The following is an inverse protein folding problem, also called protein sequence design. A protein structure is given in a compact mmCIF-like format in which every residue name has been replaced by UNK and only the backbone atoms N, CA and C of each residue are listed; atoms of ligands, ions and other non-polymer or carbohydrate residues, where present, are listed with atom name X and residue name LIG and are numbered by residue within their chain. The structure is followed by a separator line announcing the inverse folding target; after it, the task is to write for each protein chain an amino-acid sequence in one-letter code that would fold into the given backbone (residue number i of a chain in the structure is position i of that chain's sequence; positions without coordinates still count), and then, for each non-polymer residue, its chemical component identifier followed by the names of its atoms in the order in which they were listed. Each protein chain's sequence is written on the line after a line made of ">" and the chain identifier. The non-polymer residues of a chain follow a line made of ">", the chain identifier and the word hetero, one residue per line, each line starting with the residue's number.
data_IF_036567491368
#
_entry.id   IF_036567491368
#
_cell.length_a   1.000
_cell.length_b   1.000
_cell.length_c   1.000
_cell.angle_alpha   90.00
_cell.angle_beta   90.00
_cell.angle_gamma   90.00
#
_symmetry.space_group_name_H-M   'P 1'
#
loop_
_entity.id
_entity.type
_entity.pdbx_description
1 polymer ?
#
# COMPACT_ATOMS: atom_id res chain seq x y z
N UNK A 1 -31.40 -54.11 8.67
CA UNK A 1 -30.88 -53.82 10.24
C UNK A 1 -32.63 -54.52 10.81
N UNK A 2 -32.12 -55.10 12.15
CA UNK A 2 -33.70 -55.00 12.64
C UNK A 2 -33.99 -54.52 13.56
N UNK A 3 -35.83 -54.18 13.85
CA UNK A 3 -35.84 -52.52 14.49
C UNK A 3 -35.29 -52.61 15.74
N UNK A 4 -34.88 -53.75 16.24
CA UNK A 4 -33.84 -53.93 17.82
C UNK A 4 -32.86 -53.41 17.64
N UNK A 5 -31.64 -53.43 16.67
CA UNK A 5 -30.61 -53.01 16.49
C UNK A 5 -30.85 -51.14 15.98
N UNK A 6 -31.67 -51.04 15.49
CA UNK A 6 -32.01 -49.58 15.12
C UNK A 6 -32.42 -48.72 16.44
N UNK A 7 -33.23 -49.34 17.47
CA UNK A 7 -33.38 -48.97 18.96
C UNK A 7 -32.20 -49.01 19.80
N UNK A 8 -31.34 -49.79 19.59
CA UNK A 8 -30.08 -49.96 20.26
C UNK A 8 -29.05 -48.95 20.45
N UNK A 9 -29.22 -48.66 19.01
CA UNK A 9 -27.99 -47.54 18.07
C UNK A 9 -28.76 -45.82 18.68
N UNK A 10 -30.06 -45.84 18.45
CA UNK A 10 -30.49 -44.62 18.87
C UNK A 10 -30.31 -44.68 20.38
N UNK A 11 -30.34 -45.61 20.88
CA UNK A 11 -30.24 -45.66 22.85
C UNK A 11 -28.90 -44.77 23.39
N UNK A 12 -28.08 -45.61 22.63
CA UNK A 12 -26.79 -45.39 22.28
C UNK A 12 -26.56 -44.00 22.09
N UNK A 13 -26.51 -43.05 20.88
CA UNK A 13 -27.22 -41.90 20.58
C UNK A 13 -26.87 -40.33 21.59
N UNK A 14 -28.33 -41.05 22.31
CA UNK A 14 -29.19 -40.55 23.24
C UNK A 14 -28.37 -40.26 24.08
N UNK A 15 -27.20 -41.12 24.64
CA UNK A 15 -26.71 -41.43 25.81
C UNK A 15 -25.57 -40.24 25.52
N UNK A 16 -24.94 -40.55 24.39
CA UNK A 16 -23.46 -39.91 23.83
C UNK A 16 -23.59 -38.49 24.06
N UNK A 17 -25.46 -38.14 23.69
CA UNK A 17 -26.01 -36.60 23.49
C UNK A 17 -25.82 -36.42 24.73
N UNK A 18 -26.26 -36.99 25.77
CA UNK A 18 -26.68 -36.29 27.42
C UNK A 18 -24.90 -36.01 27.97
N UNK A 19 -23.80 -37.78 27.54
CA UNK A 19 -22.49 -37.30 28.29
C UNK A 19 -21.89 -36.05 27.70
N UNK A 20 -22.25 -35.89 26.16
CA UNK A 20 -21.70 -34.51 25.76
C UNK A 20 -22.14 -33.31 26.05
N UNK A 21 -23.13 -33.11 26.79
CA UNK A 21 -24.16 -32.67 27.00
C UNK A 21 -23.29 -31.77 28.08
N UNK A 22 -23.22 -32.93 29.29
CA UNK A 22 -22.63 -32.84 30.81
C UNK A 22 -21.34 -32.74 30.23
N UNK A 23 -20.52 -33.05 29.74
CA UNK A 23 -19.48 -32.27 29.41
C UNK A 23 -18.73 -30.79 28.68
N UNK A 24 -19.69 -30.53 28.37
CA UNK A 24 -20.00 -28.93 28.20
C UNK A 24 -20.82 -28.33 28.96
N UNK A 25 -21.01 -28.41 30.24
CA UNK A 25 -21.43 -27.91 31.28
C UNK A 25 -22.60 -27.63 31.52
N UNK A 26 -23.52 -28.40 30.62
CA UNK A 26 -25.36 -28.74 30.43
C UNK A 26 -25.75 -29.59 31.35
N UNK A 27 -26.40 -29.10 32.49
CA UNK A 27 -26.90 -30.35 32.91
C UNK A 27 -28.12 -31.40 32.22
N UNK A 28 -27.51 -32.53 32.13
CA UNK A 28 -28.01 -33.42 31.54
C UNK A 28 -28.03 -34.83 32.02
N UNK A 29 -29.21 -35.58 31.99
CA UNK A 29 -29.15 -37.45 32.51
C UNK A 29 -29.37 -38.19 31.20
N UNK A 30 -28.57 -39.20 31.62
CA UNK A 30 -28.61 -40.19 30.46
C UNK A 30 -29.67 -40.51 30.24
N UNK A 31 -31.00 -41.11 31.29
CA UNK A 31 -32.74 -40.80 31.10
C UNK A 31 -33.01 -40.28 30.60
N UNK A 32 -32.59 -39.18 30.18
CA UNK A 32 -33.48 -37.98 29.73
C UNK A 32 -33.87 -38.49 28.00
N UNK A 33 -34.89 -38.07 27.42
CA UNK A 33 -35.29 -38.50 25.86
C UNK A 33 -35.03 -37.40 25.18
N UNK A 34 -34.91 -37.57 23.48
CA UNK A 34 -34.19 -36.87 23.07
C UNK A 34 -34.99 -35.33 22.60
N UNK A 35 -36.09 -35.46 23.04
CA UNK A 35 -37.13 -34.47 23.43
C UNK A 35 -36.66 -33.37 24.14
N UNK A 36 -35.75 -33.25 25.21
CA UNK A 36 -35.52 -33.23 26.48
C UNK A 36 -33.92 -32.54 26.37
N UNK A 37 -33.64 -33.44 25.66
CA UNK A 37 -32.06 -33.04 25.28
C UNK A 37 -31.38 -32.32 23.80
N UNK A 38 -32.42 -32.42 23.04
CA UNK A 38 -32.04 -31.57 21.61
C UNK A 38 -32.44 -30.09 21.89
N UNK A 39 -33.09 -29.93 22.74
CA UNK A 39 -33.65 -28.35 23.28
C UNK A 39 -31.70 -28.11 24.54
N UNK A 40 -31.33 -28.60 24.63
CA UNK A 40 -30.51 -28.26 25.80
C UNK A 40 -29.39 -28.07 24.91
N UNK A 41 -28.89 -28.43 23.95
CA UNK A 41 -27.61 -28.54 22.92
C UNK A 41 -27.79 -26.39 22.66
N UNK A 42 -29.31 -26.28 22.46
CA UNK A 42 -29.17 -24.44 22.28
C UNK A 42 -28.29 -23.42 23.94
N UNK A 43 -28.50 -24.67 25.27
CA UNK A 43 -27.82 -24.29 26.47
C UNK A 43 -26.29 -24.20 26.76
N UNK A 44 -25.77 -25.10 25.52
CA UNK A 44 -24.38 -25.12 25.34
C UNK A 44 -23.84 -23.50 25.56
N UNK A 45 -23.63 -23.44 26.69
CA UNK A 45 -22.35 -21.56 26.60
C UNK A 45 -21.14 -22.21 26.86
N UNK A 46 -20.97 -22.62 25.14
CA UNK A 46 -19.44 -22.87 24.69
C UNK A 46 -19.10 -20.95 24.31
N UNK A 47 -18.57 -20.25 25.50
CA UNK A 47 -18.49 -19.32 25.43
C UNK A 47 -17.68 -18.13 25.51
N UNK A 48 -16.50 -18.16 24.63
CA UNK A 48 -15.46 -18.28 24.80
C UNK A 48 -14.18 -18.25 23.30
N UNK A 49 -14.19 -16.87 22.66
CA UNK A 49 -13.70 -16.82 21.20
C UNK A 49 -11.86 -16.94 22.37
N UNK A 50 -11.17 -17.61 21.63
CA UNK A 50 -9.28 -17.66 21.75
C UNK A 50 -8.37 -16.53 20.94
N UNK A 51 -8.21 -15.97 21.14
CA UNK A 51 -7.24 -14.79 20.47
C UNK A 51 -6.10 -15.48 20.84
N UNK A 52 -5.53 -16.01 20.16
CA UNK A 52 -3.95 -15.95 20.37
C UNK A 52 -3.24 -14.92 19.47
N UNK A 53 -1.94 -14.39 20.95
CA UNK A 53 -1.38 -13.50 20.25
C UNK A 53 0.22 -13.70 20.23
N UNK A 54 1.17 -13.83 19.40
CA UNK A 54 2.54 -13.41 19.22
C UNK A 54 2.99 -12.14 19.04
N UNK A 55 3.78 -12.16 20.26
CA UNK A 55 4.87 -10.88 20.29
C UNK A 55 6.08 -10.48 20.01
N UNK A 56 6.54 -9.69 19.47
CA UNK A 56 7.68 -8.96 19.46
C UNK A 56 8.70 -9.01 20.66
N UNK A 57 9.69 -9.76 20.34
CA UNK A 57 10.39 -9.88 21.92
C UNK A 57 10.93 -8.84 22.71
N UNK A 58 10.60 -7.70 21.60
CA UNK A 58 10.76 -6.33 23.44
C UNK A 58 9.77 -6.44 23.95
N UNK A 59 8.45 -6.79 23.77
CA UNK A 59 7.38 -6.60 24.52
C UNK A 59 7.66 -7.60 25.80
N UNK A 60 8.75 -8.76 26.09
CA UNK A 60 8.94 -9.69 27.32
C UNK A 60 9.19 -9.13 28.42
N UNK A 61 7.88 -9.51 29.23
CA UNK A 61 7.64 -9.06 30.06
C UNK A 61 6.89 -7.29 30.67
N UNK A 62 6.11 -7.15 29.82
CA UNK A 62 5.31 -5.98 29.31
C UNK A 62 3.85 -6.29 29.73
N UNK A 63 3.45 -5.51 30.01
CA UNK A 63 2.05 -5.83 30.25
C UNK A 63 1.11 -5.50 28.87
N UNK A 64 0.71 -6.36 28.35
CA UNK A 64 -0.55 -5.80 27.43
C UNK A 64 -2.33 -5.75 27.80
N UNK A 65 -2.69 -5.52 26.67
CA UNK A 65 -4.39 -5.19 27.40
C UNK A 65 -5.05 -6.02 25.77
N UNK A 66 -6.38 -6.69 25.86
CA UNK A 66 -6.75 -6.76 24.65
C UNK A 66 -8.75 -6.60 25.11
N UNK A 67 -8.74 -5.61 24.28
CA UNK A 67 -10.11 -5.16 24.68
C UNK A 67 -10.70 -4.72 23.21
N UNK A 68 -12.51 -4.90 23.37
CA UNK A 68 -13.68 -4.60 22.17
C UNK A 68 -13.91 -3.14 22.44
N UNK A 69 -13.42 -2.35 23.34
CA UNK A 69 -13.77 -0.73 23.10
C UNK A 69 -15.40 -0.74 23.97
N UNK A 70 -15.74 -1.82 24.58
CA UNK A 70 -17.41 -2.32 24.80
C UNK A 70 -17.45 -2.57 26.43
N UNK A 71 -16.28 -2.78 26.98
CA UNK A 71 -15.87 -3.19 28.39
C UNK A 71 -15.54 -4.56 28.89
N UNK A 72 -15.39 -5.89 27.59
CA UNK A 72 -14.38 -6.86 27.84
C UNK A 72 -13.52 -6.60 27.76
N UNK A 73 -12.24 -6.52 28.63
CA UNK A 73 -10.96 -5.70 28.64
C UNK A 73 -10.57 -7.21 29.49
N UNK A 74 -9.35 -8.16 28.81
CA UNK A 74 -8.39 -8.72 29.65
C UNK A 74 -7.23 -8.17 29.63
N UNK A 75 -6.32 -8.24 30.42
CA UNK A 75 -4.78 -7.72 30.63
C UNK A 75 -3.77 -9.13 30.64
N UNK A 76 -2.58 -9.38 30.23
CA UNK A 76 -1.57 -10.06 30.50
C UNK A 76 -0.38 -9.79 30.86
N UNK A 77 1.17 -10.73 30.96
CA UNK A 77 2.07 -10.23 30.75
C UNK A 77 2.46 -10.92 29.54
N UNK A 78 3.31 -10.51 28.64
CA UNK A 78 4.02 -10.92 27.84
C UNK A 78 5.31 -12.75 28.22
N UNK A 79 5.42 -13.13 28.00
CA UNK A 79 5.68 -14.35 27.96
C UNK A 79 7.21 -14.70 27.47
N UNK A 80 8.66 -15.27 27.87
CA UNK A 80 9.56 -15.37 27.40
C UNK A 80 9.17 -16.12 26.27
N UNK A 81 7.98 -16.77 25.94
CA UNK A 81 8.04 -17.43 24.26
C UNK A 81 7.73 -16.66 23.43
N UNK A 82 6.93 -15.04 23.85
CA UNK A 82 6.18 -14.38 23.06
C UNK A 82 5.28 -14.66 22.20
N UNK A 83 4.17 -15.84 23.14
CA UNK A 83 2.86 -16.37 22.54
C UNK A 83 2.26 -16.10 23.70
N UNK A 84 1.03 -15.95 23.86
CA UNK A 84 0.25 -16.32 25.36
C UNK A 84 -1.45 -16.58 24.28
N UNK A 85 -2.29 -16.59 24.83
CA UNK A 85 -3.84 -16.77 24.45
C UNK A 85 -4.80 -16.62 25.32
N UNK A 86 -5.30 -15.78 25.01
CA UNK A 86 -6.37 -14.59 25.66
C UNK A 86 -8.21 -15.63 25.61
N UNK A 87 -8.66 -15.77 26.33
CA UNK A 87 -10.39 -16.15 26.22
C UNK A 87 -10.42 -14.62 26.63
N UNK A 88 -12.28 -14.42 24.80
CA UNK A 88 -12.37 -13.28 24.84
C UNK A 88 -13.86 -13.38 25.11
N UNK A 89 -15.04 -12.81 25.46
CA UNK A 89 -16.73 -13.31 25.54
C UNK A 89 -17.38 -13.08 24.32
N UNK A 90 -17.14 -11.94 23.48
CA UNK A 90 -17.80 -11.47 22.34
C UNK A 90 -17.25 -12.28 21.30
N UNK A 91 -18.18 -12.92 20.79
CA UNK A 91 -17.83 -13.88 19.20
C UNK A 91 -18.75 -12.46 18.33
N UNK A 92 -17.98 -12.25 16.84
CA UNK A 92 -18.40 -11.31 15.66
C UNK A 92 -18.00 -10.06 16.37
N UNK A 93 -16.47 -9.98 16.96
CA UNK A 93 -16.59 -8.71 17.32
C UNK A 93 -15.21 -8.49 17.25
N UNK A 94 -14.58 -6.82 16.78
CA UNK A 94 -12.93 -6.75 17.03
C UNK A 94 -12.52 -6.31 18.30
N UNK A 95 -11.00 -6.98 18.19
CA UNK A 95 -10.69 -6.45 19.45
C UNK A 95 -9.61 -6.26 19.34
N UNK A 96 -9.16 -5.02 20.19
CA UNK A 96 -7.87 -3.88 20.30
C UNK A 96 -6.51 -4.62 21.14
N UNK A 97 -5.87 -5.10 20.56
CA UNK A 97 -4.62 -5.87 21.38
C UNK A 97 -3.52 -4.64 21.73
N UNK A 98 -3.43 -3.90 22.84
CA UNK A 98 -2.29 -3.26 23.22
C UNK A 98 -0.75 -3.32 24.02
N UNK A 99 -0.05 -3.20 23.74
CA UNK A 99 1.41 -3.14 25.04
C UNK A 99 2.15 -2.00 24.71
N UNK A 100 2.84 -1.67 25.72
CA UNK A 100 3.98 -0.13 25.37
C UNK A 100 5.44 -0.96 25.81
N UNK A 101 6.29 -0.39 25.07
CA UNK A 101 7.70 -0.34 25.04
C UNK A 101 8.68 0.58 24.74
N UNK A 102 9.05 1.29 25.73
CA UNK A 102 10.30 2.25 26.06
C UNK A 102 9.09 3.71 25.70
N UNK A 103 8.05 3.56 26.31
CA UNK A 103 7.38 4.64 26.55
C UNK A 103 6.43 4.56 25.06
N UNK A 104 5.88 3.70 23.77
CA UNK A 104 5.37 4.04 22.98
C UNK A 104 4.37 3.14 23.56
N UNK A 105 3.26 3.08 22.84
CA UNK A 105 2.20 2.14 23.04
C UNK A 105 2.36 1.59 21.46
N UNK A 106 1.86 0.27 21.34
CA UNK A 106 1.75 -0.08 20.05
C UNK A 106 0.60 -1.07 20.14
N UNK A 107 -0.46 -1.54 18.74
CA UNK A 107 -1.69 -1.58 18.88
C UNK A 107 -1.34 -3.15 17.20
N UNK A 108 -2.58 -3.95 17.38
CA UNK A 108 -2.93 -4.55 16.43
C UNK A 108 -4.57 -4.81 16.74
N UNK A 109 -5.75 -5.24 15.99
CA UNK A 109 -6.53 -5.50 16.08
C UNK A 109 -6.91 -6.77 15.20
N UNK A 110 -7.93 -7.66 15.61
CA UNK A 110 -8.32 -9.08 15.43
C UNK A 110 -9.67 -9.11 15.27
N UNK A 111 -10.10 -9.24 14.64
CA UNK A 111 -12.12 -10.10 14.64
C UNK A 111 -12.20 -11.01 14.97
N UNK A 112 -12.80 -11.43 15.99
CA UNK A 112 -13.18 -12.83 16.07
C UNK A 112 -14.32 -13.03 15.24
N UNK A 113 -14.66 -14.43 14.66
CA UNK A 113 -16.05 -14.78 13.82
C UNK A 113 -16.82 -15.24 14.58
N UNK A 114 -18.17 -15.41 13.61
CA UNK A 114 -19.18 -15.70 14.50
C UNK A 114 -19.46 -17.34 15.20
N UNK A 115 -18.80 -17.79 14.85
CA UNK A 115 -18.18 -19.19 15.94
C UNK A 115 -17.38 -19.04 17.01
N UNK A 116 -16.94 -19.66 18.15
CA UNK A 116 -16.04 -19.91 18.87
C UNK A 116 -14.88 -20.69 17.92
N UNK A 117 -13.46 -20.37 18.21
CA UNK A 117 -12.59 -20.50 17.97
C UNK A 117 -10.90 -19.93 18.18
N UNK A 118 -10.24 -20.29 17.84
CA UNK A 118 -8.83 -19.84 18.05
C UNK A 118 -8.43 -19.08 17.14
N UNK A 119 -8.24 -17.71 17.19
CA UNK A 119 -8.08 -16.28 16.16
C UNK A 119 -6.85 -16.01 16.50
N UNK A 120 -6.00 -15.57 15.22
CA UNK A 120 -5.05 -15.33 15.75
C UNK A 120 -4.29 -14.10 15.33
N UNK A 121 -3.34 -13.77 16.18
CA UNK A 121 -2.97 -12.34 15.78
C UNK A 121 -1.24 -11.82 16.42
N UNK A 122 -0.98 -10.96 15.61
CA UNK A 122 0.11 -10.20 16.18
C UNK A 122 0.68 -9.41 16.78
N UNK A 123 1.26 -8.74 17.53
CA UNK A 123 1.68 -7.42 18.03
C UNK A 123 3.44 -7.64 18.10
N UNK A 124 3.71 -6.42 16.87
CA UNK A 124 5.15 -6.16 16.71
C UNK A 124 5.62 -4.84 17.13
N UNK A 125 6.76 -4.51 17.53
CA UNK A 125 7.22 -2.97 17.58
C UNK A 125 7.56 -2.81 16.07
N UNK A 126 6.74 -1.45 15.76
CA UNK A 126 7.16 -1.02 14.39
C UNK A 126 8.80 -1.01 13.97
N UNK A 127 9.30 -1.27 13.00
CA UNK A 127 10.54 -1.46 12.31
C UNK A 127 10.37 -0.21 11.48
N UNK A 128 11.85 0.02 11.72
CA UNK A 128 12.22 1.81 10.60
C UNK A 128 13.14 1.13 10.03
N UNK A 129 12.76 0.99 8.48
CA UNK A 129 13.76 1.17 7.50
C UNK A 129 13.87 2.38 6.72
N UNK A 130 15.43 2.91 6.49
CA UNK A 130 15.77 4.05 6.28
C UNK A 130 16.72 3.59 4.81
N UNK A 131 16.53 4.79 4.31
CA UNK A 131 17.59 5.64 3.39
C UNK A 131 18.59 6.65 3.48
N UNK A 132 19.73 7.22 2.96
CA UNK A 132 19.98 8.11 3.17
C UNK A 132 20.56 8.48 1.59
N UNK A 133 20.54 9.50 1.14
CA UNK A 133 21.34 10.06 -0.19
C UNK A 133 22.21 11.42 0.32
N UNK A 134 23.39 11.10 -0.06
CA UNK A 134 24.25 12.40 0.44
C UNK A 134 24.51 13.74 -0.59
N UNK A 135 23.62 13.83 -1.31
CA UNK A 135 23.84 14.55 -2.59
C UNK A 135 24.60 15.06 -3.53
N UNK A 136 25.59 14.00 -3.60
CA UNK A 136 26.85 13.44 -4.38
C UNK A 136 26.07 13.12 -5.74
N UNK A 137 27.40 12.50 -7.09
CA UNK A 137 26.78 12.83 -8.52
C UNK A 137 25.95 11.40 -8.37
N UNK A 138 26.59 10.37 -7.12
CA UNK A 138 25.34 8.85 -7.56
C UNK A 138 23.92 8.94 -7.69
N UNK A 139 23.32 8.35 -8.41
CA UNK A 139 22.00 7.84 -8.10
C UNK A 139 21.34 6.91 -6.94
N UNK A 140 22.40 5.82 -6.44
CA UNK A 140 22.58 5.44 -5.49
C UNK A 140 22.10 6.25 -3.75
N UNK A 141 21.76 5.28 -2.80
CA UNK A 141 21.16 6.11 -1.86
C UNK A 141 21.78 4.59 -0.62
N UNK A 142 22.49 4.90 0.53
CA UNK A 142 22.95 4.05 1.76
C UNK A 142 21.70 3.79 2.35
N UNK A 143 21.53 2.43 2.61
CA UNK A 143 20.59 1.89 3.38
C UNK A 143 20.72 2.19 4.79
N UNK A 144 20.18 2.52 5.81
CA UNK A 144 20.06 3.18 7.35
C UNK A 144 18.94 2.06 7.96
N UNK A 145 19.26 2.53 9.27
CA UNK A 145 18.17 1.95 10.48
C UNK A 145 18.42 0.49 10.24
N UNK A 146 17.07 -0.20 10.24
CA UNK A 146 16.43 -1.60 10.33
C UNK A 146 16.88 -2.48 8.93
N UNK A 147 16.82 -1.23 7.88
CA UNK A 147 17.31 -1.51 6.56
C UNK A 147 18.77 -2.18 5.96
N UNK A 148 19.79 -1.44 7.29
CA UNK A 148 21.13 -0.96 7.26
C UNK A 148 22.16 -2.41 6.51
N UNK A 149 21.54 -3.60 6.56
CA UNK A 149 22.33 -4.79 6.38
C UNK A 149 21.68 -5.47 5.44
N UNK A 150 20.73 -4.87 4.63
CA UNK A 150 20.01 -5.48 3.47
C UNK A 150 20.15 -5.36 2.24
N UNK A 151 20.47 -6.78 1.30
CA UNK A 151 21.08 -6.79 0.25
C UNK A 151 19.88 -5.82 -0.68
N UNK A 152 20.37 -5.70 -1.84
CA UNK A 152 20.10 -4.94 -2.98
C UNK A 152 18.37 -6.16 -3.76
N UNK A 153 17.40 -5.57 -3.94
CA UNK A 153 16.76 -6.26 -4.45
C UNK A 153 16.82 -6.76 -5.47
N UNK A 154 16.54 -7.83 -6.14
CA UNK A 154 16.65 -9.02 -7.27
C UNK A 154 15.24 -8.87 -8.34
N UNK A 155 15.42 -8.05 -8.94
CA UNK A 155 13.29 -7.70 -9.97
C UNK A 155 13.62 -9.11 -10.47
N UNK A 156 13.03 -9.59 -10.97
CA UNK A 156 12.51 -10.17 -12.02
C UNK A 156 12.77 -9.99 -13.80
N UNK A 157 13.33 -10.99 -14.47
CA UNK A 157 13.63 -10.65 -15.74
C UNK A 157 13.62 -11.59 -16.36
N UNK A 158 12.87 -11.59 -17.62
CA UNK A 158 11.81 -12.84 -18.65
C UNK A 158 13.23 -14.00 -18.55
N UNK A 159 12.60 -15.21 -18.11
CA UNK A 159 13.63 -16.33 -17.84
C UNK A 159 14.75 -16.31 -16.60
N UNK A 160 14.41 -15.48 -15.91
CA UNK A 160 15.52 -16.14 -14.64
C UNK A 160 14.47 -16.88 -13.73
N UNK A 161 15.75 -17.21 -12.97
CA UNK A 161 15.37 -18.24 -12.20
C UNK A 161 15.65 -17.97 -10.55
N UNK A 162 15.88 -16.88 -10.45
CA UNK A 162 16.40 -15.74 -9.02
C UNK A 162 15.98 -14.88 -9.29
N UNK A 163 15.24 -14.54 -8.38
CA UNK A 163 14.53 -13.12 -7.80
C UNK A 163 14.04 -12.86 -6.61
N UNK A 164 13.96 -11.69 -5.91
CA UNK A 164 13.45 -11.47 -4.56
C UNK A 164 14.04 -10.23 -3.91
N UNK A 165 13.32 -9.99 -3.10
CA UNK A 165 13.94 -8.74 -2.07
C UNK A 165 13.61 -8.68 -0.22
N UNK A 166 14.34 -8.42 0.15
CA UNK A 166 14.65 -8.11 1.48
C UNK A 166 12.98 -7.79 2.24
N UNK A 167 12.61 -6.87 1.29
CA UNK A 167 11.16 -6.32 2.01
C UNK A 167 9.70 -7.36 1.77
N UNK A 168 10.01 -8.30 1.14
CA UNK A 168 8.97 -9.24 0.59
C UNK A 168 7.98 -9.93 1.55
N UNK A 169 8.40 -9.96 3.19
CA UNK A 169 7.83 -10.48 4.06
C UNK A 169 7.42 -9.22 5.05
N UNK A 170 7.94 -7.75 4.54
CA UNK A 170 7.77 -6.81 5.43
C UNK A 170 6.75 -5.63 5.52
N UNK A 171 6.09 -5.43 6.47
CA UNK A 171 5.34 -4.29 6.09
C UNK A 171 5.82 -3.37 5.87
N UNK A 172 5.57 -2.28 5.11
CA UNK A 172 3.97 -2.66 4.13
C UNK A 172 4.02 -3.25 3.46
N UNK A 173 5.60 -3.19 2.23
CA UNK A 173 5.49 -3.79 1.33
C UNK A 173 4.85 -5.57 1.19
N UNK A 174 5.43 -6.66 2.15
CA UNK A 174 3.97 -7.62 2.24
C UNK A 174 2.82 -7.79 2.01
N UNK A 175 2.25 -6.15 2.40
CA UNK A 175 0.67 -6.12 2.46
C UNK A 175 0.13 -5.33 1.33
N UNK A 176 0.96 -5.18 0.24
CA UNK A 176 0.66 -5.36 -1.35
C UNK A 176 0.34 -6.14 -2.28
N UNK A 177 -0.93 -6.23 -2.45
CA UNK A 177 -1.46 -6.98 -3.31
C UNK A 177 -2.67 -6.73 -4.17
N UNK A 178 -2.34 -7.53 -5.12
CA UNK A 178 -3.63 -7.16 -6.43
C UNK A 178 -5.11 -7.82 -5.64
N UNK A 179 -5.87 -6.75 -6.16
CA UNK A 179 -7.53 -6.89 -5.77
C UNK A 179 -8.21 -6.52 -7.05
N UNK A 180 -9.67 -7.17 -6.66
CA UNK A 180 -11.20 -6.81 -8.23
C UNK A 180 -11.50 -5.55 -7.45
N UNK A 181 -11.88 -5.11 -8.06
CA UNK A 181 -12.84 -4.15 -7.67
C UNK A 181 -13.82 -4.16 -8.89
N UNK A 182 -15.19 -4.31 -8.39
CA UNK A 182 -16.39 -3.93 -9.84
C UNK A 182 -16.28 -2.74 -10.46
N UNK A 183 -16.44 -1.66 -9.90
CA UNK A 183 -16.41 -0.18 -10.26
C UNK A 183 -14.48 -0.02 -11.17
N UNK A 184 -14.26 -0.35 -10.53
CA UNK A 184 -12.62 0.32 -11.14
C UNK A 184 -11.77 -1.18 -11.84
N UNK A 185 -12.17 -1.84 -11.35
CA UNK A 185 -11.63 -3.32 -12.07
C UNK A 185 -10.15 -3.41 -10.83
N UNK A 186 -8.82 -3.86 -11.92
CA UNK A 186 -7.81 -4.33 -11.07
C UNK A 186 -6.72 -3.35 -10.05
N UNK A 187 -6.68 -3.48 -9.03
CA UNK A 187 -6.11 -2.53 -8.33
C UNK A 187 -4.64 -3.60 -7.83
N UNK A 188 -4.01 -2.56 -6.99
CA UNK A 188 -3.12 -2.86 -6.11
C UNK A 188 -3.31 -2.00 -4.51
N UNK A 189 -3.22 -2.87 -4.01
CA UNK A 189 -3.72 -2.66 -2.30
C UNK A 189 -2.34 -2.16 -1.71
N UNK A 190 -2.68 -0.84 -1.00
CA UNK A 190 -1.22 -0.06 -0.56
C UNK A 190 -1.90 -0.39 0.77
N UNK A 191 -0.59 -0.80 2.35
CA UNK A 191 -0.96 -0.48 3.59
C UNK A 191 -1.02 0.82 3.88
N UNK A 192 -1.60 1.30 5.10
CA UNK A 192 -0.82 2.10 5.45
C UNK A 192 0.70 1.88 6.49
N UNK A 193 1.45 3.17 6.13
CA UNK A 193 2.82 3.54 6.87
C UNK A 193 2.66 5.06 7.06
N UNK A 194 4.07 4.72 8.18
CA UNK A 194 4.73 6.10 8.51
C UNK A 194 5.80 6.62 7.50
N UNK A 195 5.94 7.81 7.61
CA UNK A 195 7.53 8.20 7.01
C UNK A 195 8.01 9.51 7.88
N UNK A 196 9.33 9.97 7.55
CA UNK A 196 10.02 10.97 8.31
C UNK A 196 11.21 11.26 7.04
N UNK A 197 10.86 12.37 6.48
CA UNK A 197 11.83 13.03 6.08
C UNK A 197 12.87 13.76 6.57
N UNK A 198 14.15 13.89 6.48
CA UNK A 198 14.87 14.55 7.14
C UNK A 198 15.88 15.26 5.88
N UNK A 199 16.63 16.65 6.38
CA UNK A 199 17.38 17.19 5.24
C UNK A 199 18.26 17.52 6.39
N UNK A 200 19.85 17.71 5.95
CA UNK A 200 20.52 18.77 6.45
C UNK A 200 21.59 18.97 5.10
N UNK A 201 21.61 20.19 4.98
CA UNK A 201 22.34 20.64 2.73
C UNK A 201 21.61 19.80 2.24
N UNK A 202 22.80 19.49 1.40
CA UNK A 202 22.21 18.33 0.17
C UNK A 202 22.16 16.84 0.68
N UNK A 203 21.66 16.87 2.25
CA UNK A 203 22.34 15.13 2.31
C UNK A 203 20.21 15.26 2.84
N UNK A 204 19.41 14.09 2.29
CA UNK A 204 18.63 13.65 1.94
C UNK A 204 18.04 12.12 3.15
N UNK A 205 17.36 12.27 4.16
CA UNK A 205 17.20 10.76 5.02
C UNK A 205 15.58 10.52 4.45
N UNK A 206 15.27 9.30 4.14
CA UNK A 206 13.92 8.95 4.04
C UNK A 206 13.91 7.89 5.06
N UNK A 207 12.78 7.78 5.80
CA UNK A 207 12.68 6.74 7.03
C UNK A 207 10.98 6.30 6.67
N UNK A 208 10.67 5.07 6.73
CA UNK A 208 9.56 4.51 6.70
C UNK A 208 9.24 3.35 7.67
N UNK A 209 8.43 3.44 8.60
CA UNK A 209 8.17 2.49 9.63
C UNK A 209 6.50 1.70 9.26
N UNK A 210 6.55 1.11 9.99
CA UNK A 210 5.28 -0.16 9.56
C UNK A 210 4.15 -0.01 10.60
N UNK A 211 4.62 0.87 11.68
CA UNK A 211 3.11 1.57 12.78
C UNK A 211 4.08 3.19 13.03
N UNK A 212 3.59 3.44 13.57
CA UNK A 212 3.22 5.35 14.68
C UNK A 212 4.66 5.32 14.73
N UNK A 213 5.24 6.21 15.18
CA UNK A 213 6.91 6.61 15.62
C UNK A 213 6.51 7.87 15.46
N UNK A 214 6.84 8.27 17.26
CA UNK A 214 7.88 9.79 17.31
C UNK A 214 8.16 10.43 16.20
N UNK A 215 7.48 11.69 15.94
CA UNK A 215 7.99 12.22 14.68
C UNK A 215 8.14 11.85 13.13
N UNK A 216 7.34 10.71 12.95
CA UNK A 216 6.64 10.30 11.57
C UNK A 216 5.61 10.92 11.61
N UNK A 217 5.26 11.00 10.27
CA UNK A 217 3.91 11.37 9.81
C UNK A 217 3.10 9.96 8.97
N UNK A 218 1.61 10.19 8.89
CA UNK A 218 1.30 9.19 7.99
C UNK A 218 1.66 9.50 6.57
N UNK A 219 1.66 8.20 5.77
CA UNK A 219 1.84 7.89 4.32
C UNK A 219 1.26 9.31 3.46
N UNK A 220 1.60 10.23 2.65
CA UNK A 220 0.77 11.03 2.19
C UNK A 220 -0.91 10.46 1.62
N UNK A 221 -0.73 9.19 0.58
CA UNK A 221 -2.19 8.30 0.01
C UNK A 221 -3.22 8.33 1.41
N UNK A 222 -2.54 7.97 2.50
CA UNK A 222 -3.07 7.36 3.62
C UNK A 222 -4.13 8.54 5.03
N UNK A 223 -3.12 9.55 4.92
CA UNK A 223 -3.22 10.75 5.67
C UNK A 223 -4.98 11.57 5.44
N UNK A 224 -5.54 11.97 6.61
CA UNK A 224 -6.47 12.82 6.10
C UNK A 224 -6.28 13.78 5.39
N UNK A 225 -6.94 13.64 4.09
CA UNK A 225 -7.17 14.53 3.16
C UNK A 225 -8.28 15.60 3.12
N UNK A 226 -8.59 15.89 4.40
CA UNK A 226 -9.93 17.10 4.61
C UNK A 226 -11.30 16.48 4.31
N UNK A 227 -11.70 15.63 3.86
CA UNK A 227 -13.13 14.80 2.45
C UNK A 227 -13.86 14.20 3.98
N UNK A 228 -13.35 14.22 5.50
CA UNK A 228 -14.07 14.53 6.22
C UNK A 228 -14.06 12.22 6.77
N UNK A 229 -13.34 11.97 5.81
CA UNK A 229 -13.20 10.33 6.36
C UNK A 229 -11.89 9.96 7.08
N UNK A 230 -11.12 11.13 7.43
CA UNK A 230 -10.00 11.12 8.01
C UNK A 230 -8.67 9.97 8.06
N UNK A 231 -7.87 9.43 8.58
CA UNK A 231 -6.58 8.54 7.73
C UNK A 231 -7.48 7.35 7.12
N UNK A 232 -6.84 6.59 6.15
CA UNK A 232 -7.18 5.46 5.71
C UNK A 232 -6.08 4.56 6.50
N UNK A 233 -6.65 3.12 6.33
CA UNK A 233 -5.72 2.29 6.76
C UNK A 233 -5.60 1.47 5.61
N UNK A 234 -5.75 1.44 4.33
CA UNK A 234 -5.69 0.99 3.23
C UNK A 234 -6.19 2.28 2.24
N UNK A 235 -5.29 2.31 0.98
CA UNK A 235 -5.58 2.82 -0.23
C UNK A 235 -5.19 1.69 -1.35
N UNK A 236 -5.78 2.33 -2.75
CA UNK A 236 -5.71 1.08 -3.95
C UNK A 236 -5.13 1.87 -4.87
N UNK A 237 -4.41 1.53 -5.95
CA UNK A 237 -4.06 2.10 -7.30
C UNK A 237 -4.15 1.44 -8.60
N UNK A 238 -4.57 1.91 -8.95
CA UNK A 238 -5.20 0.86 -10.64
C UNK A 238 -3.77 0.34 -11.06
N UNK A 239 -3.91 -1.13 -11.21
CA UNK A 239 -3.02 -1.93 -11.84
C UNK A 239 -2.15 -1.71 -12.95
N UNK A 240 -3.05 -1.09 -14.06
CA UNK A 240 -3.04 -0.39 -15.16
C UNK A 240 -3.26 1.09 -15.07
N UNK A 241 -2.41 1.64 -16.87
CA UNK A 241 -3.45 2.41 -16.81
C UNK A 241 -4.93 2.36 -17.28
N UNK A 242 -5.51 4.02 -17.34
CA UNK A 242 -7.06 3.49 -17.56
C UNK A 242 -7.47 3.07 -18.26
N UNK A 243 -8.15 2.38 -19.09
CA UNK A 243 -8.39 1.81 -20.55
C UNK A 243 -9.69 2.85 -20.93
N UNK A 244 -10.43 2.87 -22.10
CA UNK A 244 -11.32 3.61 -22.38
C UNK A 244 -12.47 3.61 -22.34
N UNK A 245 -12.93 3.04 -21.24
CA UNK A 245 -13.67 3.20 -19.73
C UNK A 245 -13.72 3.40 -18.35
N UNK A 246 -12.42 3.98 -18.32
CA UNK A 246 -11.46 4.68 -17.21
C UNK A 246 -11.23 3.65 -16.42
N UNK A 247 -11.05 2.08 -16.51
CA UNK A 247 -11.24 1.08 -15.62
C UNK A 247 -9.82 0.92 -15.69
N UNK A 248 -9.28 0.26 -14.67
CA UNK A 248 -7.78 -0.75 -14.71
C UNK A 248 -8.46 -1.80 -15.27
N UNK A 249 -7.78 -1.86 -16.57
CA UNK A 249 -8.03 -3.53 -16.91
C UNK A 249 -7.40 -3.93 -18.30
N UNK A 250 -6.97 -5.44 -17.80
CA UNK A 250 -5.90 -5.94 -18.58
C UNK A 250 -6.09 -5.86 -19.98
N UNK A 251 -5.09 -6.40 -20.95
CA UNK A 251 -5.17 -6.21 -22.70
C UNK A 251 -6.07 -5.20 -23.54
N UNK A 252 -6.09 -4.30 -22.67
CA UNK A 252 -6.91 -2.74 -23.25
C UNK A 252 -5.74 -1.72 -23.30
N UNK A 253 -6.03 -1.00 -24.35
CA UNK A 253 -4.87 0.52 -24.36
C UNK A 253 -5.31 1.49 -23.69
N UNK A 254 -4.18 1.71 -23.44
CA UNK A 254 -4.88 3.44 -22.25
C UNK A 254 -5.50 4.41 -22.98
N UNK A 255 -6.51 5.30 -21.74
CA UNK A 255 -7.20 6.07 -22.66
C UNK A 255 -6.27 7.19 -22.80
N UNK A 256 -5.89 7.70 -23.56
CA UNK A 256 -5.23 9.05 -24.12
C UNK A 256 -6.23 9.69 -24.85
N UNK A 257 -5.54 11.10 -25.82
CA UNK A 257 -6.20 11.93 -26.22
C UNK A 257 -7.03 12.69 -25.24
N UNK A 258 -6.94 12.68 -24.05
CA UNK A 258 -7.99 13.23 -22.98
C UNK A 258 -6.75 14.53 -22.09
N UNK A 259 -8.13 15.85 -21.96
CA UNK A 259 -7.37 16.67 -20.72
C UNK A 259 -7.72 16.27 -19.30
N UNK A 260 -7.04 16.76 -18.63
CA UNK A 260 -6.71 16.10 -17.05
C UNK A 260 -8.64 16.30 -16.37
N UNK A 261 -8.81 17.18 -17.00
CA UNK A 261 -10.32 17.62 -16.43
C UNK A 261 -11.53 16.51 -16.85
N UNK A 262 -10.97 16.00 -17.73
CA UNK A 262 -11.98 15.18 -18.89
C UNK A 262 -11.48 13.60 -17.91
N UNK A 263 -10.16 13.67 -17.87
CA UNK A 263 -9.69 12.58 -17.26
C UNK A 263 -10.11 12.07 -15.60
N UNK A 264 -10.20 12.92 -15.13
CA UNK A 264 -11.00 13.86 -13.92
C UNK A 264 -12.62 12.93 -13.83
N UNK A 265 -13.08 13.55 -14.61
CA UNK A 265 -14.85 12.95 -14.29
C UNK A 265 -14.82 12.10 -14.68
N UNK A 266 -14.52 11.51 -15.93
CA UNK A 266 -14.60 10.74 -16.28
C UNK A 266 -13.99 8.98 -15.41
N UNK A 267 -12.94 9.25 -14.69
CA UNK A 267 -12.41 8.35 -13.43
C UNK A 267 -13.78 8.62 -12.10
N UNK A 268 -14.10 9.72 -11.73
CA UNK A 268 -15.00 10.06 -10.64
C UNK A 268 -16.10 9.68 -10.90
N UNK A 269 -16.73 9.41 -12.28
CA UNK A 269 -17.93 9.11 -12.71
C UNK A 269 -18.11 7.35 -12.19
N UNK A 270 -17.09 6.44 -11.84
CA UNK A 270 -17.07 5.16 -11.77
C UNK A 270 -17.74 4.50 -10.24
N UNK A 271 -17.84 5.35 -9.60
CA UNK A 271 -17.88 5.58 -8.05
C UNK A 271 -17.52 6.41 -7.12
N UNK A 272 -17.88 6.23 -5.47
CA UNK A 272 -17.70 7.21 -4.57
C UNK A 272 -16.02 6.53 -4.58
N UNK A 273 -15.33 7.20 -4.07
CA UNK A 273 -14.18 6.57 -3.26
C UNK A 273 -13.11 6.94 -4.66
N UNK A 274 -13.14 6.63 -5.61
CA UNK A 274 -12.87 6.59 -7.06
C UNK A 274 -12.15 8.24 -7.43
N UNK A 275 -11.02 8.27 -7.70
CA UNK A 275 -10.25 9.20 -7.94
C UNK A 275 -8.95 9.32 -9.11
N UNK A 276 -9.00 10.07 -9.49
CA UNK A 276 -7.72 10.15 -10.75
C UNK A 276 -6.61 10.27 -10.02
N UNK A 277 -5.53 9.62 -10.67
CA UNK A 277 -4.24 9.34 -9.89
C UNK A 277 -3.69 10.91 -9.24
N UNK A 278 -2.98 10.51 -8.07
CA UNK A 278 -2.76 12.11 -7.72
C UNK A 278 -1.34 11.83 -7.31
N UNK A 279 -0.84 13.44 -7.02
CA UNK A 279 0.57 13.35 -6.18
C UNK A 279 0.95 12.86 -4.97
N UNK A 280 0.25 12.96 -4.09
CA UNK A 280 0.12 12.05 -2.89
C UNK A 280 0.50 10.60 -3.01
N UNK A 281 -0.67 9.81 -3.54
CA UNK A 281 -0.19 8.35 -4.37
C UNK A 281 0.85 8.37 -5.36
N UNK A 282 1.43 9.35 -5.79
CA UNK A 282 2.54 9.33 -6.51
C UNK A 282 3.58 9.03 -5.73
N UNK A 283 3.76 10.12 -4.58
CA UNK A 283 4.94 10.07 -3.56
C UNK A 283 4.74 8.89 -2.58
N UNK A 284 3.36 8.76 -2.27
CA UNK A 284 3.51 7.29 -1.43
C UNK A 284 4.22 6.30 -2.09
N UNK A 285 4.19 5.90 -3.52
CA UNK A 285 4.69 4.81 -4.00
C UNK A 285 6.25 5.32 -4.21
N UNK A 286 7.14 6.17 -4.68
CA UNK A 286 8.03 6.88 -4.31
C UNK A 286 8.76 6.22 -3.20
N UNK A 287 7.87 6.95 -2.24
CA UNK A 287 8.77 6.27 -0.82
C UNK A 287 9.04 5.15 -0.84
N UNK A 288 8.24 4.05 -0.87
CA UNK A 288 8.25 2.86 -1.11
C UNK A 288 9.46 2.18 -1.58
N UNK A 289 9.32 2.82 -2.88
CA UNK A 289 10.30 2.78 -4.05
C UNK A 289 11.89 2.96 -3.52
N UNK A 290 12.02 3.74 -2.97
CA UNK A 290 13.60 4.51 -2.17
C UNK A 290 13.60 3.76 -1.05
N UNK A 291 13.12 3.49 -0.57
CA UNK A 291 13.46 2.68 0.72
C UNK A 291 14.02 1.08 0.24
N UNK A 292 13.13 0.52 -0.67
CA UNK A 292 13.42 -0.77 -1.37
C UNK A 292 14.46 -0.97 -2.19
N UNK A 293 14.95 0.40 -3.29
CA UNK A 293 15.50 0.19 -4.27
C UNK A 293 16.99 0.47 -3.82
N UNK A 294 16.75 1.49 -3.07
CA UNK A 294 17.66 2.77 -2.52
C UNK A 294 18.77 3.56 -4.21
N UNK A 295 17.76 4.04 -4.59
CA UNK A 295 18.25 4.29 -6.10
C UNK A 295 17.04 5.20 -6.44
N UNK A 296 18.01 6.34 -7.17
CA UNK A 296 16.98 7.23 -7.52
C UNK A 296 16.68 6.16 -9.10
N UNK A 297 17.53 5.61 -9.91
CA UNK A 297 17.00 5.18 -11.28
C UNK A 297 16.44 3.70 -10.98
N UNK A 298 15.09 3.85 -11.42
CA UNK A 298 14.04 2.86 -11.64
C UNK A 298 14.11 1.79 -12.34
N UNK A 299 13.99 2.81 -13.54
CA UNK A 299 14.58 2.03 -14.79
C UNK A 299 15.95 1.21 -15.10
N UNK A 300 17.15 1.62 -14.61
CA UNK A 300 18.50 0.59 -14.58
C UNK A 300 17.94 0.06 -13.39
N UNK A 301 17.57 0.02 -12.33
CA UNK A 301 17.13 -0.92 -11.30
C UNK A 301 15.74 -2.21 -11.20
N UNK A 302 14.62 -2.12 -12.47
CA UNK A 302 13.85 -2.71 -12.24
C UNK A 302 13.76 -3.26 -13.91
N UNK A 303 13.65 -2.31 -14.85
CA UNK A 303 13.72 -2.19 -16.36
C UNK A 303 13.54 -0.87 -16.87
N UNK A 304 13.53 -0.56 -18.32
CA UNK A 304 13.35 0.40 -19.35
C UNK A 304 12.37 0.47 -19.30
N UNK A 305 11.22 -0.06 -19.55
CA UNK A 305 9.73 0.09 -19.67
C UNK A 305 9.84 -0.05 -21.46
N UNK A 306 8.42 0.68 -22.04
CA UNK A 306 8.36 0.86 -23.54
C UNK A 306 8.83 2.27 -23.53
N UNK A 307 9.74 2.32 -23.99
CA UNK A 307 10.99 3.80 -24.81
C UNK A 307 10.87 3.82 -26.17
N UNK A 308 10.66 2.76 -27.43
CA UNK A 308 10.70 2.61 -28.40
C UNK A 308 9.97 1.89 -29.65
N UNK A 309 8.84 2.18 -29.01
CA UNK A 309 7.66 1.89 -30.15
C UNK A 309 6.99 3.18 -30.45
N UNK A 310 6.36 3.02 -31.66
CA UNK A 310 5.86 4.28 -32.48
C UNK A 310 4.31 4.46 -32.14
N UNK A 311 3.48 3.53 -30.81
CA UNK A 311 1.99 3.99 -30.77
C UNK A 311 1.90 3.13 -29.11
N UNK A 312 0.81 3.76 -28.53
CA UNK A 312 0.40 3.10 -27.35
C UNK A 312 0.24 1.67 -27.45
N UNK A 313 0.25 0.88 -26.91
CA UNK A 313 -0.05 -0.75 -26.34
C UNK A 313 -0.85 -0.93 -25.50
N UNK A 314 -1.52 -2.10 -25.93
CA UNK A 314 -1.74 -2.83 -24.65
C UNK A 314 -1.13 -2.84 -23.24
N UNK A 315 -2.21 -2.41 -22.14
CA UNK A 315 -1.59 -3.20 -20.91
C UNK A 315 -1.90 -4.57 -20.62
N UNK A 316 -1.18 -5.34 -19.59
CA UNK A 316 -1.72 -6.38 -19.14
C UNK A 316 0.06 -7.06 -19.71
N UNK A 317 1.05 -6.84 -19.84
CA UNK A 317 2.21 -7.34 -20.41
C UNK A 317 3.00 -8.15 -19.34
N UNK A 318 2.91 -7.74 -18.16
CA UNK A 318 3.20 -8.09 -16.81
C UNK A 318 2.16 -8.97 -16.10
N UNK A 319 1.27 -9.70 -16.47
CA UNK A 319 0.35 -10.52 -16.23
C UNK A 319 0.75 -11.72 -16.12
N UNK A 320 1.41 -12.41 -17.05
CA UNK A 320 2.33 -13.59 -16.75
C UNK A 320 3.65 -14.16 -15.87
N UNK A 321 3.79 -12.40 -14.82
CA UNK A 321 4.97 -12.42 -14.61
C UNK A 321 5.28 -12.91 -13.23
N UNK A 322 6.25 -14.00 -13.07
CA UNK A 322 5.53 -15.19 -11.69
C UNK A 322 6.09 -13.82 -10.55
N UNK A 323 6.85 -13.26 -10.51
CA UNK A 323 7.34 -11.94 -9.41
C UNK A 323 6.75 -10.95 -9.04
N UNK A 324 6.41 -9.75 -8.00
CA UNK A 324 5.27 -8.91 -8.14
C UNK A 324 6.20 -7.61 -9.13
N UNK A 325 7.91 -7.50 -9.02
CA UNK A 325 8.57 -6.10 -9.37
C UNK A 325 9.42 -6.78 -10.48
N UNK A 326 9.62 -6.32 -11.46
CA UNK A 326 10.59 -6.81 -12.67
C UNK A 326 10.36 -6.45 -13.89
N UNK A 327 10.87 -6.93 -14.68
CA UNK A 327 10.00 -6.76 -16.49
C UNK A 327 9.94 -7.85 -16.90
N UNK A 328 9.12 -7.84 -18.24
CA UNK A 328 8.82 -9.37 -19.22
C UNK A 328 9.84 -9.08 -20.30
N UNK A 329 10.86 -8.46 -20.08
CA UNK A 329 12.10 -8.10 -20.88
C UNK A 329 13.23 -8.93 -20.49
N UNK A 330 14.15 -9.73 -21.12
CA UNK A 330 15.30 -10.70 -20.53
C UNK A 330 16.37 -10.20 -20.12
N UNK A 331 16.36 -8.58 -20.38
CA UNK A 331 17.16 -7.83 -19.69
C UNK A 331 16.61 -6.24 -19.21
N UNK A 332 16.99 -5.87 -18.16
CA UNK A 332 16.28 -4.81 -17.32
C UNK A 332 16.94 -3.19 -18.14
N UNK A 333 17.65 -3.69 -19.27
CA UNK A 333 18.00 -2.82 -20.25
C UNK A 333 18.06 -2.91 -21.51
N UNK A 334 16.78 -3.52 -22.01
CA UNK A 334 16.07 -3.74 -22.92
C UNK A 334 14.56 -3.21 -22.98
N UNK A 335 14.33 -2.09 -24.29
CA UNK A 335 12.88 -1.55 -23.98
C UNK A 335 11.95 -2.21 -24.54
N UNK A 336 10.87 -2.45 -23.96
CA UNK A 336 9.61 -3.25 -23.78
C UNK A 336 8.46 -2.90 -23.08
N UNK A 337 7.22 -3.41 -23.05
CA UNK A 337 6.30 -3.58 -22.44
C UNK A 337 6.49 -4.41 -21.12
N UNK A 338 5.77 -4.31 -19.65
CA UNK A 338 5.79 -5.42 -18.69
C UNK A 338 6.77 -4.96 -17.72
N UNK A 339 7.24 -3.70 -17.42
CA UNK A 339 7.59 -3.14 -16.34
C UNK A 339 6.73 -2.59 -15.37
N UNK A 340 6.93 -3.62 -14.27
CA UNK A 340 5.86 -3.59 -12.94
C UNK A 340 6.41 -3.51 -11.76
N UNK A 341 6.40 -2.70 -10.71
CA UNK A 341 6.80 -2.25 -9.22
C UNK A 341 5.80 -3.04 -8.44
N UNK A 342 5.73 -3.88 -7.65
CA UNK A 342 4.65 -4.34 -6.43
C UNK A 342 3.83 -4.77 -7.04
N UNK A 343 3.16 -5.47 -8.32
CA UNK A 343 2.07 -5.48 -9.41
C UNK A 343 1.40 -4.10 -9.54
N UNK A 344 2.29 -2.91 -9.63
CA UNK A 344 1.76 -2.16 -10.30
C UNK A 344 2.26 -1.77 -11.56
N UNK A 345 2.06 -1.95 -12.86
CA UNK A 345 2.58 -1.88 -14.08
C UNK A 345 2.42 -0.71 -14.67
N UNK A 346 3.56 0.19 -15.51
CA UNK A 346 3.86 0.89 -16.30
C UNK A 346 3.40 2.24 -15.69
N UNK A 347 4.08 1.79 -14.35
CA UNK A 347 4.45 3.28 -13.73
C UNK A 347 5.21 4.21 -14.43
N UNK A 348 6.00 3.95 -15.37
CA UNK A 348 6.79 4.70 -16.50
C UNK A 348 7.19 4.29 -18.05
N UNK A 349 6.16 3.57 -18.66
CA UNK A 349 6.22 3.32 -19.96
C UNK A 349 4.68 3.24 -19.68
N UNK A 350 4.82 3.40 -21.81
CA UNK A 350 3.81 3.15 -22.42
C UNK A 350 3.25 4.71 -22.76
N UNK A 351 2.22 4.95 -21.55
CA UNK A 351 2.01 6.56 -21.76
C UNK A 351 2.19 7.25 -20.67
N UNK A 352 2.33 8.65 -20.72
CA UNK A 352 2.43 9.89 -19.47
C UNK A 352 0.97 9.51 -19.35
N UNK A 353 0.71 9.84 -18.10
CA UNK A 353 -0.68 10.23 -17.20
C UNK A 353 -0.64 11.01 -16.41
N UNK A 354 -2.10 11.75 -16.74
CA UNK A 354 -1.99 13.08 -15.41
C UNK A 354 -2.28 13.01 -14.22
N UNK A 355 -1.54 13.89 -13.56
CA UNK A 355 -1.39 13.68 -12.15
C UNK A 355 -2.31 14.76 -11.25
N UNK A 356 -3.28 14.60 -10.79
CA UNK A 356 -3.77 15.24 -10.18
C UNK A 356 -3.62 15.75 -8.29
N UNK A 357 -4.64 16.71 -7.86
CA UNK A 357 -3.95 16.91 -6.55
C UNK A 357 -2.75 17.98 -6.71
N UNK A 358 -2.30 18.32 -7.53
CA UNK A 358 -1.12 19.26 -7.93
C UNK A 358 -1.05 20.15 -9.02
N UNK A 359 -0.54 21.62 -8.83
CA UNK A 359 -0.35 22.44 -10.13
C UNK A 359 0.40 23.20 -9.82
N UNK A 360 1.20 23.68 -10.66
CA UNK A 360 2.86 24.74 -11.22
C UNK A 360 2.19 26.53 -11.93
N UNK A 361 2.49 26.74 -11.07
CA UNK A 361 2.04 28.35 -11.65
C UNK A 361 3.79 28.87 -11.39
N UNK A 362 3.39 30.77 -11.24
CA UNK A 362 4.29 31.60 -10.94
C UNK A 362 5.33 31.44 -9.00
N UNK A 363 3.84 31.44 -8.43
CA UNK A 363 4.45 30.85 -7.24
C UNK A 363 4.66 28.99 -6.58
N UNK A 364 5.14 28.40 -7.93
CA UNK A 364 5.81 27.34 -7.84
C UNK A 364 4.87 25.87 -7.75
N UNK A 365 5.32 25.20 -7.55
CA UNK A 365 4.79 23.69 -7.08
C UNK A 365 3.23 24.17 -5.87
N UNK A 366 2.37 23.42 -6.39
CA UNK A 366 0.88 23.73 -5.03
C UNK A 366 0.48 22.63 -5.37
N UNK A 367 0.02 22.32 -3.44
CA UNK A 367 -0.35 21.02 -3.26
C UNK A 367 -2.42 20.89 -2.72
N UNK A 368 -3.35 20.65 -3.65
CA UNK A 368 -4.35 20.02 -2.96
C UNK A 368 -4.14 18.77 -2.38
N UNK A 369 -4.94 18.88 -1.20
CA UNK A 369 -4.60 17.71 -0.30
C UNK A 369 -6.49 16.75 -0.78
N UNK A 370 -7.22 17.51 -0.26
CA UNK A 370 -8.60 17.07 -0.39
C UNK A 370 -9.42 17.20 -1.87
N UNK A 371 -9.56 15.67 -1.99
CA UNK A 371 -9.69 15.47 -3.66
C UNK A 371 -11.11 16.05 -4.30
N UNK A 372 -11.58 16.82 -3.08
CA UNK A 372 -13.39 17.39 -4.19
C UNK A 372 -12.66 18.75 -4.33
N UNK A 373 -11.72 19.34 -4.24
CA UNK A 373 -10.99 20.78 -4.55
C UNK A 373 -10.02 20.47 -6.08
N UNK A 374 -10.10 19.29 -6.52
CA UNK A 374 -9.21 19.40 -7.41
C UNK A 374 -9.78 19.84 -8.63
N UNK A 375 -8.64 20.51 -9.52
CA UNK A 375 -8.88 21.87 -10.31
C UNK A 375 -7.91 21.54 -11.29
N UNK A 376 -7.83 22.59 -12.33
CA UNK A 376 -7.09 22.73 -13.51
C UNK A 376 -7.18 24.35 -13.13
N UNK A 377 -7.37 25.06 -12.19
CA UNK A 377 -6.70 26.22 -11.47
C UNK A 377 -6.41 26.42 -10.61
N UNK A 378 -5.59 27.21 -10.28
CA UNK A 378 -4.32 27.29 -8.98
C UNK A 378 -5.69 27.51 -7.74
N UNK A 379 -5.59 26.41 -7.34
CA UNK A 379 -6.07 26.51 -5.40
C UNK A 379 -5.43 25.24 -4.96
N UNK A 380 -4.35 26.09 -4.24
CA UNK A 380 -3.65 24.83 -3.11
C UNK A 380 -2.54 25.62 -2.25
N UNK A 381 -1.64 24.93 -1.77
CA UNK A 381 -0.64 25.64 -0.98
C UNK A 381 0.26 25.67 -1.49
N UNK A 382 0.94 26.08 -1.70
CA UNK A 382 2.67 26.49 -2.23
C UNK A 382 3.64 25.58 -1.63
N UNK A 383 4.48 25.07 -2.37
CA UNK A 383 5.52 24.18 -1.30
C UNK A 383 6.90 24.75 -1.23
N UNK A 384 6.97 24.94 -2.92
CA UNK A 384 8.55 25.81 -3.35
C UNK A 384 8.38 25.76 -4.72
N UNK A 385 10.08 26.53 -5.30
CA UNK A 385 9.58 26.16 -6.79
C UNK A 385 10.95 25.61 -7.60
N UNK A 386 10.34 24.40 -8.04
CA UNK A 386 10.98 23.24 -8.82
C UNK A 386 12.02 24.16 -10.10
N UNK A 387 13.19 23.43 -9.55
CA UNK A 387 14.32 23.99 -10.81
C UNK A 387 14.23 22.88 -12.18
N UNK A 388 14.04 23.67 -13.25
CA UNK A 388 13.82 22.77 -14.77
C UNK A 388 15.01 21.96 -14.90
N UNK A 389 15.21 20.66 -15.45
CA UNK A 389 16.28 19.80 -15.89
C UNK A 389 16.35 18.54 -15.11
N UNK A 390 17.31 18.21 -15.47
CA UNK A 390 17.98 16.88 -14.38
C UNK A 390 18.64 17.68 -12.85
N UNK A 391 17.47 16.92 -12.08
CA UNK A 391 18.12 17.38 -10.61
C UNK A 391 19.12 16.79 -10.21
N UNK A 392 20.19 18.14 -9.53
CA UNK A 392 21.66 17.77 -9.05
C UNK A 392 21.08 18.19 -7.24
N UNK A 393 20.45 18.57 -7.03
CA UNK A 393 20.05 19.07 -5.62
C UNK A 393 18.37 18.90 -5.55
N UNK A 394 18.08 18.16 -3.97
CA UNK A 394 16.56 18.39 -4.10
C UNK A 394 16.21 19.10 -2.20
N UNK A 395 15.10 19.20 -2.22
CA UNK A 395 14.47 19.74 -1.59
C UNK A 395 13.11 19.46 -0.80
N UNK A 396 13.15 18.76 0.50
CA UNK A 396 12.14 18.69 1.23
C UNK A 396 11.19 20.05 2.01
N UNK A 397 10.00 19.75 1.19
CA UNK A 397 8.89 21.20 1.61
C UNK A 397 8.84 21.14 2.92
N UNK A 398 8.79 22.82 3.44
CA UNK A 398 9.03 23.11 5.20
C UNK A 398 7.31 23.49 5.64
N UNK A 399 6.58 23.37 4.41
CA UNK A 399 5.18 23.72 4.75
C UNK A 399 4.62 22.71 5.77
N UNK A 400 4.01 22.99 7.12
CA UNK A 400 3.52 21.92 7.73
C UNK A 400 2.04 21.33 7.35
N UNK A 401 2.51 20.06 7.18
CA UNK A 401 1.51 19.07 6.70
C UNK A 401 2.02 18.88 5.38
N UNK A 402 2.74 19.27 4.73
CA UNK A 402 3.33 18.51 3.22
C UNK A 402 4.47 18.53 3.13
N UNK A 403 5.23 17.98 4.40
CA UNK A 403 7.03 17.65 4.53
C UNK A 403 7.20 16.05 3.78
N UNK A 404 5.84 15.86 2.80
CA UNK A 404 6.33 14.96 2.19
C UNK A 404 6.78 15.41 1.23
N UNK A 405 6.65 16.18 0.14
CA UNK A 405 7.03 16.89 -1.03
C UNK A 405 8.28 17.06 -1.13
N UNK A 406 8.99 16.60 -2.29
CA UNK A 406 10.41 16.83 -2.30
C UNK A 406 10.69 17.29 -4.36
N UNK A 407 11.21 18.24 -4.17
CA UNK A 407 11.07 19.29 -5.60
C UNK A 407 12.61 19.14 -5.93
N UNK A 408 13.07 19.34 -6.77
CA UNK A 408 14.41 20.12 -7.20
C UNK A 408 14.52 21.49 -7.15
N UNK A 409 16.24 22.00 -6.47
CA UNK A 409 16.62 22.92 -6.54
C UNK A 409 17.88 23.32 -7.48
N UNK A 410 18.48 22.43 -7.60
CA UNK A 410 19.36 22.80 -8.82
C UNK A 410 19.07 21.72 -10.00
N UNK A 411 19.84 21.99 -11.06
CA UNK A 411 19.32 21.30 -12.06
C UNK A 411 20.40 21.33 -12.85
N UNK A 412 22.07 20.40 -12.58
CA UNK A 412 23.18 20.20 -13.29
C UNK A 412 23.55 18.61 -13.46
N UNK A 413 22.76 17.69 -13.30
CA UNK A 413 22.55 16.63 -13.66
C UNK A 413 22.58 16.10 -14.62
N UNK A 414 22.38 14.49 -14.79
CA UNK A 414 22.01 14.41 -16.49
C UNK A 414 21.41 12.49 -15.85
N UNK A 415 20.80 11.57 -17.06
CA UNK A 415 20.33 10.82 -16.91
C UNK A 415 21.00 9.28 -16.47
N UNK A 416 22.05 9.60 -16.05
CA UNK A 416 23.19 8.97 -14.72
C UNK A 416 23.33 9.43 -13.91
N UNK A 417 23.02 10.74 -13.35
CA UNK A 417 23.93 11.04 -12.47
C UNK A 417 22.64 11.81 -11.35
N UNK A 418 22.68 11.51 -10.15
CA UNK A 418 22.32 12.36 -9.35
C UNK A 418 20.79 11.91 -9.07
N UNK A 419 19.36 12.74 -9.42
CA UNK A 419 18.34 11.97 -9.90
C UNK A 419 18.21 12.07 -11.47
N UNK A 420 18.61 10.66 -11.62
CA UNK A 420 18.29 10.04 -12.91
C UNK A 420 17.34 10.61 -14.38
N UNK A 421 16.12 11.20 -13.88
CA UNK A 421 14.57 11.30 -14.18
C UNK A 421 14.75 13.18 -13.88
N UNK A 422 14.40 13.29 -15.98
CA UNK A 422 13.97 14.95 -15.78
C UNK A 422 12.77 15.52 -15.42
N UNK A 423 12.73 16.84 -14.55
CA UNK A 423 11.81 17.40 -14.17
C UNK A 423 11.58 18.57 -15.15
N UNK A 424 10.40 18.89 -15.87
CA UNK A 424 10.24 19.55 -17.07
C UNK A 424 9.05 20.60 -17.01
N UNK A 425 9.33 21.84 -16.63
CA UNK A 425 8.32 22.23 -16.56
C UNK A 425 7.99 23.83 -17.59
N UNK A 426 6.99 24.23 -17.91
CA UNK A 426 6.89 25.27 -18.74
C UNK A 426 5.84 26.27 -18.48
N UNK A 427 6.29 27.62 -18.94
CA UNK A 427 5.69 28.83 -18.02
C UNK A 427 4.17 28.81 -18.07
N UNK A 428 3.98 28.28 -19.17
CA UNK A 428 2.04 28.53 -19.03
C UNK A 428 1.29 27.15 -19.09
N UNK A 429 2.22 25.79 -18.52
CA UNK A 429 1.41 24.44 -18.23
C UNK A 429 1.50 24.30 -16.85
N UNK A 430 0.48 24.73 -16.60
CA UNK A 430 -0.14 24.48 -14.42
C UNK A 430 -0.32 23.00 -14.30
N UNK A 431 -0.58 22.14 -15.19
CA UNK A 431 -0.95 20.38 -15.36
C UNK A 431 -0.24 19.53 -15.22
N UNK A 432 0.23 18.78 -14.02
CA UNK A 432 1.47 17.91 -14.08
C UNK A 432 0.88 16.50 -14.51
N UNK A 433 2.24 16.00 -15.10
CA UNK A 433 1.56 14.19 -15.74
C UNK A 433 3.40 13.84 -14.90
N UNK A 434 3.03 12.52 -15.85
CA UNK A 434 4.07 11.53 -14.88
C UNK A 434 4.40 10.61 -15.53
N UNK A 435 5.35 9.72 -15.39
CA UNK A 435 5.84 8.35 -16.19
C UNK A 435 6.27 8.72 -17.56
N UNK A 436 6.27 7.43 -18.50
CA UNK A 436 7.16 7.64 -19.47
C UNK A 436 6.09 7.27 -20.71
N UNK A 437 6.26 7.39 -22.03
CA UNK A 437 5.73 7.22 -23.32
C UNK A 437 6.26 6.19 -24.09
N UNK A 438 5.54 5.63 -25.01
CA UNK A 438 6.30 4.88 -25.84
C UNK A 438 7.25 4.98 -26.90
N UNK A 439 7.33 6.35 -27.33
CA UNK A 439 8.42 6.81 -28.03
C UNK A 439 9.51 7.02 -27.12
N UNK A 440 9.80 7.72 -25.80
CA UNK A 440 10.96 8.22 -25.12
C UNK A 440 11.81 6.51 -24.35
N UNK A 441 12.83 7.15 -24.56
CA UNK A 441 14.55 6.68 -24.03
C UNK A 441 14.36 6.52 -22.28
N UNK A 442 15.57 6.53 -21.89
CA UNK A 442 15.87 6.83 -20.72
C UNK A 442 15.61 8.24 -20.15
N UNK A 443 15.23 8.27 -18.65
CA UNK A 443 15.36 9.54 -18.46
C UNK A 443 13.77 9.84 -18.12
N UNK A 444 12.86 8.76 -17.82
CA UNK A 444 11.15 8.84 -16.97
C UNK A 444 11.23 7.84 -16.98
N UNK A 445 11.60 7.75 -15.57
CA UNK A 445 11.86 6.46 -14.07
C UNK A 445 10.32 7.20 -14.21
N UNK A 446 10.48 6.63 -12.48
CA UNK A 446 9.63 6.46 -11.25
C UNK A 446 9.40 8.04 -10.86
N UNK A 447 10.29 9.12 -11.10
CA UNK A 447 11.16 10.26 -10.67
C UNK A 447 10.72 11.53 -11.94
N UNK A 448 10.29 11.10 -12.67
CA UNK A 448 9.98 11.92 -13.70
C UNK A 448 8.36 12.57 -13.65
N UNK A 449 8.85 14.33 -13.80
CA UNK A 449 7.59 15.64 -13.87
C UNK A 449 7.99 15.78 -15.16
N UNK A 450 6.55 16.17 -15.67
CA UNK A 450 6.36 17.21 -16.75
C UNK A 450 5.43 17.99 -16.52
N UNK A 451 4.81 19.22 -17.19
CA UNK A 451 4.01 19.74 -17.63
C UNK A 451 3.71 20.08 -18.69
N UNK A 452 2.47 20.30 -18.92
CA UNK A 452 1.12 20.46 -20.12
C UNK A 452 0.19 21.74 -19.44
N UNK A 453 -0.44 22.22 -20.82
CA UNK A 453 -1.76 23.32 -20.38
C UNK A 453 -3.24 22.46 -19.86
N UNK A 454 -3.81 23.01 -19.28
CA UNK A 454 -5.07 22.33 -18.97
C UNK A 454 -5.96 21.81 -20.00
N UNK A 455 -5.73 22.58 -21.41
CA UNK A 455 -6.39 22.14 -22.81
C UNK A 455 -5.65 20.83 -23.52
N UNK A 456 -4.37 20.16 -22.81
CA UNK A 456 -3.61 19.36 -23.55
C UNK A 456 -4.54 18.48 -23.57
N UNK A 457 -4.88 17.57 -25.16
CA UNK A 457 -5.06 16.46 -25.07
C UNK A 457 -4.34 15.54 -26.10
N UNK A 458 -3.30 14.95 -25.72
CA UNK A 458 -2.38 14.60 -26.99
C UNK A 458 -2.22 13.04 -26.35
N UNK A 459 -2.01 12.11 -27.99
CA UNK A 459 -2.31 10.55 -28.19
C UNK A 459 -0.97 10.38 -27.22
N UNK A 460 -0.22 10.66 -26.49
CA UNK A 460 1.07 10.09 -25.92
C UNK A 460 0.34 10.14 -24.12
N UNK A 461 -0.65 11.00 -24.03
CA UNK A 461 -0.92 11.41 -22.47
C UNK A 461 -2.62 10.57 -21.93
N UNK A 462 -2.84 9.77 -21.01
CA UNK A 462 -3.39 9.10 -20.75
C UNK A 462 -3.94 9.36 -19.10
N UNK A 463 -4.44 8.48 -18.31
CA UNK A 463 -4.79 8.53 -17.29
C UNK A 463 -4.52 7.03 -16.42
N UNK A 464 -4.38 7.29 -14.90
CA UNK A 464 -4.47 6.33 -14.00
C UNK A 464 -5.63 6.30 -12.79
N UNK A 465 -6.39 5.61 -12.22
CA UNK A 465 -6.76 5.75 -11.32
C UNK A 465 -6.17 5.33 -9.96
N UNK A 466 -7.09 5.58 -8.95
CA UNK A 466 -6.96 5.49 -7.40
C UNK A 466 -8.31 5.24 -6.36
N UNK A 467 -8.15 4.24 -5.79
CA UNK A 467 -8.94 4.39 -4.82
C UNK A 467 -9.05 4.55 -3.03
N UNK A 468 -9.79 5.75 -2.46
CA UNK A 468 -9.56 6.05 -1.25
C UNK A 468 -10.78 6.25 -0.70
N UNK A 469 -11.21 4.72 -0.07
CA UNK A 469 -12.16 4.29 1.00
C UNK A 469 -12.53 4.60 2.03
#
# INVERSE_FOLDING_TARGET
>A
MAIADQLSRLNELRQNLADTLTTKGVTAASTEGLETLVPKVAEIKVSVCVIKITFDSAFVGQSYTVTDGNGDTKTGIVPESCVDSVSVANCNTTYTISAAVGGVTYSNTVTTGAYYGEYTATLLTAKIYGVQWDGTSTTAWTRTDDAALFTDPVPYVSGASSYGSPFDNLQPWAGMERVTDSAAGELVKIPKFWYKWTQSGNTLKLQISNGAQDGFFVSPAHADRGDGKGERDVVYVGRYQSCSTYKSTTGQAPKVSITRSAARSGITALGSGIYQFDIAMWVTIQMLYLVEFADWDSQVKIGYGCGSSSAVQNVGASDSMPYHTGTMQNSRTTFGLGVQYRYIEGLWENVYYWLDGCYYNSNGLNIVKNTANFSDTANGTAVGTPTDGYPSAMSVATVSGLEWVIYPTAANGSNTTYVSDIWAFGANAPCLRVGGYYSQGMHRGLFFVGCNTAADAKANIGCRLQELP
#
